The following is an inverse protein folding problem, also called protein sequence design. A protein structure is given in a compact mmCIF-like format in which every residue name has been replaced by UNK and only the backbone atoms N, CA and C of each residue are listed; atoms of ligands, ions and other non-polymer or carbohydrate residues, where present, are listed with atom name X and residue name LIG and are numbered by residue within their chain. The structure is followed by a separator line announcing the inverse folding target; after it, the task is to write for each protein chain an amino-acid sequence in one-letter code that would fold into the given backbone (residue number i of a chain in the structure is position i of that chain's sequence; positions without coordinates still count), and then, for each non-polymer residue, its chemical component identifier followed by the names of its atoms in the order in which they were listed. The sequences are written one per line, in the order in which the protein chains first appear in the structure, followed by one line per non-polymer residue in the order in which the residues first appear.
data_IF_770310588069
#
_entry.id   IF_770310588069
#
_cell.length_a   1.000
_cell.length_b   1.000
_cell.length_c   1.000
_cell.angle_alpha   90.00
_cell.angle_beta   90.00
_cell.angle_gamma   90.00
#
_symmetry.space_group_name_H-M   'P 1'
#
loop_
_entity.id
_entity.type
_entity.pdbx_description
1 polymer ?
#
# COMPACT_ATOMS: atom_id res chain seq x y z
N UNK A 1 5.51 15.03 -18.34
CA UNK A 1 5.72 13.94 -17.67
C UNK A 1 5.22 12.53 -18.09
N UNK A 2 5.57 11.99 -19.09
CA UNK A 2 5.58 10.57 -19.68
C UNK A 2 5.36 9.33 -19.07
N UNK A 3 4.16 8.78 -18.55
CA UNK A 3 4.50 7.24 -19.01
C UNK A 3 2.77 6.80 -19.10
N UNK A 4 2.30 6.46 -20.38
CA UNK A 4 1.26 6.12 -21.02
C UNK A 4 1.97 4.91 -20.91
N UNK A 5 2.15 3.58 -20.07
CA UNK A 5 1.69 2.70 -19.83
C UNK A 5 1.48 1.85 -18.70
N UNK A 6 0.58 0.76 -19.25
CA UNK A 6 -0.35 0.29 -18.21
C UNK A 6 -0.29 0.32 -16.66
N UNK A 7 -0.96 1.15 -15.69
CA UNK A 7 -0.86 1.19 -14.51
C UNK A 7 -0.91 -0.14 -13.46
N UNK A 8 -0.05 -0.84 -13.34
CA UNK A 8 -0.20 -2.03 -12.69
C UNK A 8 -1.06 -1.61 -11.26
N UNK A 9 -2.54 -3.04 -11.14
CA UNK A 9 -3.05 -3.15 -9.75
C UNK A 9 -2.22 -3.09 -8.18
N UNK A 10 -0.94 -3.32 -8.09
CA UNK A 10 -0.12 -3.11 -7.30
C UNK A 10 0.68 -1.42 -7.37
N UNK A 11 0.65 -0.43 -8.39
CA UNK A 11 0.76 0.86 -8.03
C UNK A 11 -0.64 1.55 -7.95
N UNK A 12 -2.04 0.83 -8.81
CA UNK A 12 -3.43 1.64 -8.13
C UNK A 12 -3.47 1.40 -6.85
N UNK A 13 -2.58 0.61 -6.32
CA UNK A 13 -3.17 -0.12 -4.51
C UNK A 13 -2.39 1.29 -3.70
N UNK A 14 -1.12 1.50 -4.52
CA UNK A 14 -0.06 2.60 -3.52
C UNK A 14 -0.70 3.67 -4.14
N UNK A 15 -1.16 4.06 -5.11
CA UNK A 15 -1.87 5.22 -5.39
C UNK A 15 -3.58 5.55 -4.50
N UNK A 16 -3.94 4.65 -4.60
CA UNK A 16 -5.62 4.56 -3.41
C UNK A 16 -4.89 4.63 -2.03
N UNK A 17 -3.54 4.18 -1.41
CA UNK A 17 -3.46 4.44 0.13
C UNK A 17 -2.49 6.15 0.20
N UNK A 18 -1.95 6.80 -0.92
CA UNK A 18 -1.72 8.18 -1.30
C UNK A 18 -2.85 9.14 -1.48
N UNK A 19 -3.47 8.75 -1.83
CA UNK A 19 -5.09 9.23 -2.09
C UNK A 19 -6.30 9.66 -0.75
N UNK A 20 -5.83 8.04 0.14
CA UNK A 20 -6.79 8.10 1.33
C UNK A 20 -8.02 7.10 0.60
N UNK A 21 -7.73 6.69 -0.45
CA UNK A 21 -8.99 6.15 -0.74
C UNK A 21 -9.32 4.66 -0.34
N UNK A 22 -9.03 4.66 0.90
CA UNK A 22 -9.64 3.26 1.62
C UNK A 22 -10.62 1.83 0.48
N UNK A 23 -11.30 2.76 0.31
CA UNK A 23 -11.95 1.61 -0.33
C UNK A 23 -11.82 0.88 -1.69
N UNK A 24 -10.75 1.55 -1.83
CA UNK A 24 -10.37 1.30 -3.97
C UNK A 24 -8.96 0.29 -2.92
N UNK A 25 -8.31 0.96 -2.06
CA UNK A 25 -7.36 0.35 -1.44
C UNK A 25 -7.70 -1.33 -1.13
N UNK A 26 -8.63 -1.95 -0.23
CA UNK A 26 -9.21 -2.87 -0.02
C UNK A 26 -9.40 -3.79 -0.87
N UNK A 27 -10.66 -3.38 -1.91
CA UNK A 27 -10.57 -4.24 -3.29
C UNK A 27 -9.65 -4.35 -4.11
N UNK A 28 -8.53 -3.54 -4.33
CA UNK A 28 -7.26 -4.10 -5.09
C UNK A 28 -6.60 -4.62 -4.10
N UNK A 29 -6.21 -4.53 -2.84
CA UNK A 29 -5.66 -6.07 -2.10
C UNK A 29 -6.18 -7.22 -2.01
N UNK A 30 -7.89 -7.27 -1.94
CA UNK A 30 -8.51 -8.24 -2.55
C UNK A 30 -8.02 -8.99 -4.03
N UNK A 31 -8.05 -8.39 -4.68
CA UNK A 31 -8.25 -9.05 -6.15
C UNK A 31 -6.13 -9.16 -6.57
N UNK A 32 -5.39 -8.80 -5.33
CA UNK A 32 -4.32 -9.06 -5.63
C UNK A 32 -4.02 -10.29 -4.78
N UNK A 33 -4.41 -10.94 -3.86
CA UNK A 33 -4.54 -11.75 -2.41
C UNK A 33 -4.38 -13.05 -3.65
N UNK A 34 -3.51 -14.28 -3.38
CA UNK A 34 -3.18 -15.26 -4.15
C UNK A 34 -3.73 -16.41 -3.27
N UNK A 35 -4.14 -15.70 -1.83
CA UNK A 35 -4.13 -16.67 -1.27
C UNK A 35 -3.29 -16.85 -0.24
N UNK A 36 -2.14 -15.88 0.27
CA UNK A 36 -1.11 -15.68 1.21
C UNK A 36 -1.70 -14.38 2.19
N UNK A 37 -3.00 -14.02 2.21
CA UNK A 37 -3.51 -13.17 2.57
C UNK A 37 -2.86 -11.60 2.23
N UNK A 38 -4.35 -10.53 2.78
CA UNK A 38 -4.25 -9.40 2.42
C UNK A 38 -3.41 -8.77 2.77
N UNK A 39 -2.95 -9.20 4.25
CA UNK A 39 -1.56 -8.44 5.10
C UNK A 39 -0.55 -8.52 4.91
N UNK A 40 -0.13 -10.08 3.94
CA UNK A 40 1.08 -10.20 2.98
C UNK A 40 1.24 -9.02 1.60
N UNK A 41 -0.08 -9.34 1.45
CA UNK A 41 -0.17 -8.70 0.02
C UNK A 41 0.31 -7.60 -0.49
N UNK A 42 -0.53 -6.48 0.73
CA UNK A 42 -0.29 -5.38 0.97
C UNK A 42 1.12 -5.12 1.31
N UNK A 43 1.82 -5.90 2.02
CA UNK A 43 3.34 -5.65 2.99
C UNK A 43 4.33 -5.79 1.63
N UNK A 44 3.32 -6.89 0.40
CA UNK A 44 4.73 -7.13 -0.36
C UNK A 44 4.75 -5.81 -1.66
N UNK A 45 3.82 -5.01 -1.66
CA UNK A 45 3.89 -4.07 -2.50
C UNK A 45 4.51 -3.02 -1.83
N UNK A 46 5.42 -2.37 -2.81
CA UNK A 46 6.54 -1.15 -2.97
C UNK A 46 6.62 -0.56 -3.98
N UNK A 47 6.37 1.16 -3.97
CA UNK A 47 7.35 1.77 -5.46
C UNK A 47 8.66 1.53 -5.32
N UNK A 48 8.94 2.40 -6.60
CA UNK A 48 10.39 1.95 -6.65
C UNK A 48 11.13 2.45 -6.36
N UNK A 49 10.94 3.55 -5.08
CA UNK A 49 11.48 4.04 -4.06
C UNK A 49 11.86 2.98 -2.66
N UNK A 50 10.69 1.70 -2.68
CA UNK A 50 10.62 0.91 -1.64
C UNK A 50 9.69 1.59 -0.06
N UNK A 51 8.87 2.29 -0.78
CA UNK A 51 7.26 2.94 -0.12
C UNK A 51 6.88 1.94 0.31
N UNK A 52 5.79 1.55 1.57
CA UNK A 52 4.90 0.28 1.07
C UNK A 52 3.25 1.49 1.28
N UNK A 53 2.49 0.59 1.05
CA UNK A 53 0.97 1.31 1.23
C UNK A 53 0.96 2.25 2.64
N UNK A 54 1.84 2.02 3.72
CA UNK A 54 1.74 2.58 5.27
C UNK A 54 2.55 3.66 4.99
N UNK A 55 4.23 3.92 4.06
CA UNK A 55 4.52 4.91 4.04
C UNK A 55 4.10 6.08 3.37
N UNK A 56 3.23 5.71 2.47
CA UNK A 56 2.42 6.63 1.58
C UNK A 56 1.63 6.88 1.92
N UNK A 57 0.54 6.87 2.82
CA UNK A 57 -0.41 6.87 3.71
C UNK A 57 -0.19 8.15 4.88
N UNK A 58 0.52 7.65 5.43
CA UNK A 58 1.08 8.24 6.57
C UNK A 58 1.92 9.79 6.04
N UNK A 59 2.60 9.67 5.16
CA UNK A 59 2.92 11.22 4.41
C UNK A 59 1.91 11.95 3.94
N UNK A 60 0.96 11.13 3.67
CA UNK A 60 -0.41 12.19 2.98
C UNK A 60 -1.16 12.13 4.20
N UNK A 61 -1.06 11.55 5.14
CA UNK A 61 -2.01 11.85 6.74
C UNK A 61 -3.39 11.50 6.17
N UNK A 62 -3.67 10.11 5.65
CA UNK A 62 -4.27 9.23 5.97
C UNK A 62 -4.96 8.17 6.80
N UNK A 63 -5.27 8.93 7.87
CA UNK A 63 -5.32 8.30 9.10
C UNK A 63 -5.80 6.67 8.70
N UNK A 64 -7.15 6.90 8.73
CA UNK A 64 -8.03 5.89 8.11
C UNK A 64 -7.53 4.92 7.85
N UNK A 65 -6.24 4.52 6.64
CA UNK A 65 -5.65 3.84 5.83
C UNK A 65 -4.51 2.85 6.79
N UNK A 66 -4.19 4.17 7.35
CA UNK A 66 -2.86 3.63 8.60
C UNK A 66 -3.57 3.18 9.95
N UNK A 67 -5.05 3.33 9.88
CA UNK A 67 -5.54 2.28 11.23
C UNK A 67 -6.00 0.87 10.14
N UNK A 68 -6.31 1.06 9.25
CA UNK A 68 -6.82 -0.33 8.87
C UNK A 68 -5.42 -1.39 8.45
N UNK A 69 -4.26 -0.37 7.96
CA UNK A 69 -3.20 -1.15 7.45
C UNK A 69 -2.95 -1.49 8.90
N UNK A 70 -2.26 -0.74 10.07
CA UNK A 70 -1.95 -1.51 11.26
C UNK A 70 -2.31 -2.14 12.22
N UNK A 71 -3.94 -1.86 12.41
CA UNK A 71 -4.85 -2.57 13.41
C UNK A 71 -5.91 -3.70 12.79
N UNK A 72 -6.38 -3.38 11.72
CA UNK A 72 -7.05 -4.41 10.56
C UNK A 72 -6.30 -5.32 10.23
N UNK A 73 -5.05 -5.18 9.60
CA UNK A 73 -3.90 -5.93 8.86
C UNK A 73 -3.21 -6.54 9.81
N UNK A 74 -2.98 -5.76 10.75
CA UNK A 74 -1.86 -5.92 11.80
C UNK A 74 -0.70 -5.74 11.07
N UNK A 75 -0.14 -5.33 10.25
CA UNK A 75 0.74 -5.12 9.77
C UNK A 75 1.79 -4.51 10.84
N UNK A 76 3.44 -4.66 10.46
CA UNK A 76 4.50 -4.35 11.35
C UNK A 76 4.62 -2.96 10.92
N UNK A 77 4.65 -2.25 11.93
CA UNK A 77 4.97 -0.91 11.72
C UNK A 77 6.36 -0.43 11.42
N UNK A 78 7.64 -1.62 11.49
CA UNK A 78 8.45 -1.09 11.43
C UNK A 78 9.14 -2.20 9.97
N UNK A 79 7.71 -2.05 8.71
CA UNK A 79 8.39 -2.40 7.30
C UNK A 79 9.39 -1.05 6.76
N UNK A 80 10.32 -1.60 6.83
CA UNK A 80 11.59 -0.85 6.45
C UNK A 80 11.58 -0.55 4.52
N UNK A 81 11.33 0.58 4.88
CA UNK A 81 11.80 1.25 3.03
C UNK A 81 13.17 1.02 2.96
N UNK A 82 13.67 0.88 1.52
CA UNK A 82 15.29 0.85 1.13
C UNK A 82 16.13 2.25 1.85
N UNK A 83 15.39 2.60 2.41
CA UNK A 83 16.30 4.35 3.33
C UNK A 83 16.53 3.63 4.65
N UNK A 84 16.18 2.53 5.14
CA UNK A 84 16.74 2.16 6.75
C UNK A 84 18.64 1.42 6.22
N UNK A 85 19.61 1.77 7.53
CA UNK A 85 21.26 1.36 7.27
C UNK A 85 21.18 0.05 6.42
#
# INVERSE_FOLDING_TARGET
MASSGTTTKAQLLLEAASNGNLRRLKNLAAELDVGKGIAATVASIKNSKGESALHLAAAEGNTDICKYLINDLKLDVDIKDNKGP
#
